data_IF_025001150339
#
_entry.id   IF_025001150339
#
_cell.length_a   1.000
_cell.length_b   1.000
_cell.length_c   1.000
_cell.angle_alpha   90.00
_cell.angle_beta   90.00
_cell.angle_gamma   90.00
#
_symmetry.space_group_name_H-M   'P 1'
#
loop_
_entity.id
_entity.type
_entity.pdbx_description
1 polymer ?
#
# COMPACT_ATOMS: atom_id res chain seq x y z
N UNK A 1 -0.11 -9.12 64.87
CA UNK A 1 0.67 -9.53 63.71
C UNK A 1 0.65 -8.41 62.48
N UNK A 2 1.78 -7.67 62.22
CA UNK A 2 1.25 -6.42 61.13
C UNK A 2 2.53 -6.79 59.75
N UNK A 3 1.88 -7.62 58.94
CA UNK A 3 2.09 -7.95 57.55
C UNK A 3 2.83 -6.62 56.54
N UNK A 4 3.74 -6.20 56.64
CA UNK A 4 4.14 -5.37 55.82
C UNK A 4 5.14 -5.76 54.76
N UNK A 5 3.83 -4.98 53.76
CA UNK A 5 4.20 -5.70 51.98
C UNK A 5 5.69 -4.50 51.75
N UNK A 6 6.38 -5.30 50.89
CA UNK A 6 7.41 -3.99 50.57
C UNK A 6 6.65 -4.30 48.63
N UNK A 7 6.31 -3.22 48.31
CA UNK A 7 6.31 -2.87 47.04
C UNK A 7 7.80 -2.75 46.16
N UNK A 8 7.90 -3.23 45.31
CA UNK A 8 9.21 -2.89 44.51
C UNK A 8 9.35 -1.73 43.15
N UNK A 9 10.04 -0.96 43.65
CA UNK A 9 9.89 0.07 42.62
C UNK A 9 10.03 -0.27 41.10
N UNK A 10 8.93 -0.16 40.67
CA UNK A 10 8.41 -0.72 38.69
C UNK A 10 10.01 0.29 38.53
N UNK A 11 10.55 -0.10 37.64
CA UNK A 11 11.95 0.66 36.61
C UNK A 11 10.95 1.26 35.71
N UNK A 12 10.49 2.86 36.08
CA UNK A 12 10.41 3.74 35.46
C UNK A 12 11.48 4.41 34.16
N UNK A 13 11.05 3.60 33.00
CA UNK A 13 11.81 3.98 31.51
C UNK A 13 11.28 5.17 31.54
N UNK A 14 12.29 5.99 31.26
CA UNK A 14 12.32 7.64 31.61
C UNK A 14 11.06 8.09 30.44
N UNK A 15 10.80 9.28 30.42
CA UNK A 15 9.43 9.99 29.85
C UNK A 15 10.48 10.97 29.32
N UNK A 16 11.94 10.41 28.73
CA UNK A 16 12.97 11.37 27.21
C UNK A 16 11.76 11.39 26.17
N UNK A 17 11.52 12.77 25.89
CA UNK A 17 10.89 12.70 24.33
C UNK A 17 11.56 11.99 23.54
N UNK A 18 11.00 11.41 22.57
CA UNK A 18 11.94 10.70 21.42
C UNK A 18 12.11 11.86 20.11
N UNK A 19 13.15 12.19 19.81
CA UNK A 19 13.81 13.13 19.01
C UNK A 19 13.26 12.74 17.78
N UNK A 20 13.02 13.98 16.53
CA UNK A 20 13.33 14.03 15.11
C UNK A 20 14.01 14.35 14.75
N UNK A 21 14.73 12.89 14.22
CA UNK A 21 16.34 13.07 13.65
C UNK A 21 16.13 13.44 12.29
N UNK A 22 15.22 13.70 11.23
CA UNK A 22 14.89 14.12 9.92
C UNK A 22 13.53 14.10 9.86
N UNK A 23 12.98 15.76 9.15
CA UNK A 23 12.23 16.03 8.94
C UNK A 23 12.19 17.22 7.06
N UNK A 24 11.66 16.23 6.89
CA UNK A 24 11.38 17.75 4.71
C UNK A 24 9.82 17.48 5.06
N UNK A 25 9.77 18.73 3.89
CA UNK A 25 8.82 18.82 3.47
C UNK A 25 8.58 19.83 2.19
N UNK A 26 7.63 19.55 0.99
CA UNK A 26 7.96 20.51 0.08
C UNK A 26 6.76 19.98 -0.46
N UNK A 27 6.66 21.76 -1.08
CA UNK A 27 4.91 21.81 -1.78
C UNK A 27 4.53 22.56 -0.42
N UNK A 28 2.92 22.32 -0.84
CA UNK A 28 2.26 21.83 -1.98
C UNK A 28 2.35 22.84 -3.78
N UNK A 29 3.11 22.19 -4.51
CA UNK A 29 3.58 23.27 -5.98
C UNK A 29 2.18 23.40 -6.17
N UNK A 30 2.26 24.49 -7.26
CA UNK A 30 1.13 24.64 -8.02
C UNK A 30 0.64 23.47 -9.32
N UNK A 31 1.11 22.01 -9.71
CA UNK A 31 0.18 20.94 -9.91
C UNK A 31 0.07 20.62 -9.16
N UNK A 32 -0.13 20.76 -8.02
CA UNK A 32 -0.73 19.84 -6.60
C UNK A 32 0.02 18.57 -6.03
N UNK A 33 1.17 18.69 -6.42
CA UNK A 33 2.29 18.04 -5.90
C UNK A 33 2.98 18.02 -4.91
N UNK A 34 2.96 17.26 -4.02
CA UNK A 34 3.74 17.55 -2.53
C UNK A 34 4.84 16.45 -2.06
N UNK A 35 5.49 17.02 -1.29
CA UNK A 35 6.30 15.51 -0.35
C UNK A 35 6.18 15.56 1.06
N UNK A 36 6.75 14.91 1.50
CA UNK A 36 7.24 14.77 3.11
C UNK A 36 7.96 13.64 3.23
N UNK A 37 8.71 13.78 4.87
CA UNK A 37 9.57 12.56 5.44
C UNK A 37 9.72 12.89 6.46
N UNK A 38 10.04 12.07 7.59
CA UNK A 38 10.15 12.30 8.70
C UNK A 38 10.86 10.96 9.03
N UNK A 39 11.80 11.20 10.29
CA UNK A 39 12.73 9.97 10.81
C UNK A 39 12.41 10.33 12.47
N UNK A 40 12.50 9.19 13.57
CA UNK A 40 12.51 9.57 14.72
C UNK A 40 13.22 8.70 15.37
N UNK A 41 13.86 9.38 16.37
CA UNK A 41 15.07 8.41 16.89
C UNK A 41 14.33 7.17 17.92
N UNK A 42 13.22 6.90 17.91
CA UNK A 42 13.12 5.11 18.05
C UNK A 42 12.83 4.39 16.86
N UNK A 43 12.93 5.05 15.80
CA UNK A 43 13.51 4.33 14.05
C UNK A 43 12.23 4.35 13.57
N UNK A 44 11.45 5.03 13.61
CA UNK A 44 10.03 5.59 13.07
C UNK A 44 10.66 6.11 11.66
N UNK A 45 9.95 5.52 10.89
CA UNK A 45 10.37 6.46 9.65
C UNK A 45 8.72 6.38 8.72
N UNK A 46 8.58 7.59 8.14
CA UNK A 46 7.41 8.22 6.80
C UNK A 46 7.72 8.70 6.25
N UNK A 47 6.82 8.21 4.77
CA UNK A 47 7.30 9.43 3.81
C UNK A 47 6.22 9.20 2.70
N UNK A 48 5.40 10.05 2.42
CA UNK A 48 4.32 10.45 1.49
C UNK A 48 4.79 11.05 0.17
N UNK A 49 4.48 11.03 -0.66
CA UNK A 49 4.18 11.85 -2.48
C UNK A 49 3.05 11.93 -2.64
N UNK A 50 2.27 13.15 -2.87
CA UNK A 50 1.50 13.12 -3.83
C UNK A 50 1.55 13.90 -5.13
N UNK A 51 0.28 13.68 -5.49
CA UNK A 51 0.35 14.47 -7.28
C UNK A 51 -0.90 14.26 -7.80
N UNK A 52 -1.36 15.49 -8.72
CA UNK A 52 -2.65 14.99 -9.55
C UNK A 52 -3.03 14.66 -10.69
N UNK A 53 -3.29 13.40 -10.92
CA UNK A 53 -3.33 13.13 -12.36
C UNK A 53 -4.38 14.22 -12.85
N UNK A 54 -4.36 14.43 -14.23
CA UNK A 54 -4.88 15.63 -15.26
C UNK A 54 -5.51 16.42 -14.47
N UNK A 55 -4.39 17.01 -13.90
CA UNK A 55 -4.18 18.45 -13.00
C UNK A 55 -4.74 19.45 -14.71
N UNK A 56 -5.03 20.33 -14.16
CA UNK A 56 -5.65 21.65 -14.76
C UNK A 56 -6.97 21.28 -16.07
N UNK A 57 -7.18 19.30 -15.92
CA UNK A 57 -8.99 18.76 -17.24
C UNK A 57 -9.60 19.60 -16.48
N UNK A 58 -9.86 20.32 -15.18
CA UNK A 58 -11.53 20.74 -15.00
C UNK A 58 -11.98 19.65 -13.53
N UNK A 59 -12.71 20.15 -12.97
CA UNK A 59 -13.16 19.06 -11.41
C UNK A 59 -14.15 18.04 -12.31
N UNK A 60 -13.07 16.98 -11.60
CA UNK A 60 -13.87 15.70 -11.92
C UNK A 60 -13.35 14.94 -12.92
N UNK A 61 -12.72 15.00 -13.62
CA UNK A 61 -11.14 14.34 -13.84
C UNK A 61 -10.28 14.16 -12.97
N UNK A 62 -10.06 15.38 -12.13
CA UNK A 62 -8.64 15.57 -11.72
C UNK A 62 -8.61 14.24 -10.24
N UNK A 63 -7.32 13.68 -10.88
CA UNK A 63 -7.47 12.55 -8.81
C UNK A 63 -6.47 12.66 -8.81
N UNK A 64 -6.53 13.00 -7.53
CA UNK A 64 -5.31 12.93 -6.64
C UNK A 64 -4.61 11.52 -5.99
N UNK A 65 -3.67 11.20 -6.72
CA UNK A 65 -2.52 10.16 -6.13
C UNK A 65 -2.09 10.57 -4.85
N UNK A 66 -2.13 9.77 -4.27
CA UNK A 66 -0.63 9.59 -2.98
C UNK A 66 -0.11 8.06 -2.59
N UNK A 67 0.95 8.22 -2.20
CA UNK A 67 2.36 6.91 -2.80
C UNK A 67 3.16 7.26 -1.18
N UNK A 68 2.79 6.38 -0.30
CA UNK A 68 4.44 6.75 0.88
C UNK A 68 4.35 5.13 1.12
N UNK A 69 5.49 5.37 2.40
CA UNK A 69 6.05 4.19 3.08
C UNK A 69 5.59 4.64 4.43
N UNK A 70 5.86 3.36 5.56
CA UNK A 70 5.92 3.73 6.87
C UNK A 70 6.58 2.91 6.96
N UNK A 71 7.46 2.79 8.34
CA UNK A 71 8.42 1.76 8.93
C UNK A 71 8.70 2.41 10.33
N UNK A 72 8.27 1.35 11.19
CA UNK A 72 8.85 1.14 12.66
C UNK A 72 9.35 -0.03 13.28
N UNK A 73 9.98 -0.41 14.09
CA UNK A 73 10.17 -1.44 15.15
C UNK A 73 9.28 -2.04 15.92
N UNK A 74 9.15 -3.09 15.91
CA UNK A 74 7.59 -3.91 16.81
C UNK A 74 9.14 -4.02 18.38
N UNK A 75 8.16 -4.27 19.14
CA UNK A 75 8.79 -4.76 20.32
C UNK A 75 9.17 -6.03 20.89
N UNK A 76 9.38 -6.93 19.71
CA UNK A 76 9.83 -7.86 19.26
C UNK A 76 11.28 -7.97 18.36
N UNK A 77 11.64 -6.52 18.40
CA UNK A 77 12.48 -6.32 17.38
C UNK A 77 12.58 -6.36 15.62
N UNK A 78 11.40 -6.90 15.17
CA UNK A 78 11.04 -7.12 13.74
C UNK A 78 11.21 -5.48 13.45
N UNK A 79 11.34 -5.55 12.23
CA UNK A 79 11.12 -4.06 11.35
C UNK A 79 9.41 -4.48 10.78
N UNK A 80 8.74 -4.01 11.11
CA UNK A 80 7.21 -3.43 10.46
C UNK A 80 7.33 -2.25 9.23
N UNK A 81 7.16 -2.58 8.17
CA UNK A 81 6.99 -1.84 6.84
C UNK A 81 6.23 -2.17 5.88
N UNK A 82 5.19 -0.70 5.84
CA UNK A 82 4.33 -0.53 4.42
C UNK A 82 4.36 0.00 3.49
N UNK A 83 3.62 -0.01 2.37
CA UNK A 83 4.33 0.79 1.32
C UNK A 83 2.74 0.91 1.49
N UNK A 84 2.26 2.22 0.17
CA UNK A 84 0.65 2.34 -0.06
C UNK A 84 1.01 2.82 -1.30
N UNK A 85 -0.40 2.73 -2.34
CA UNK A 85 -0.74 3.64 -2.98
C UNK A 85 -2.26 4.30 -2.92
N UNK A 86 -2.53 5.58 -2.98
CA UNK A 86 -3.81 5.67 -3.07
C UNK A 86 -4.11 6.46 -4.24
N UNK A 87 -5.34 5.71 -4.78
CA UNK A 87 -5.47 6.20 -6.38
C UNK A 87 -7.02 6.48 -6.26
N UNK A 88 -7.55 6.51 -7.55
CA UNK A 88 -9.27 6.26 -8.13
C UNK A 88 -9.57 4.92 -7.33
N UNK A 89 -8.60 3.81 -7.37
CA UNK A 89 -9.35 2.53 -7.25
C UNK A 89 -8.96 2.62 -5.25
N UNK A 90 -8.98 3.27 -4.72
CA UNK A 90 -8.60 3.30 -3.08
C UNK A 90 -7.30 3.25 -2.61
N UNK A 91 -7.20 2.65 -1.52
CA UNK A 91 -6.17 2.72 -0.23
C UNK A 91 -5.31 1.39 -0.88
N UNK A 92 -4.59 0.92 -1.00
CA UNK A 92 -3.87 -0.28 -1.65
C UNK A 92 -2.63 -0.63 -0.87
N UNK A 93 -2.61 -0.91 0.35
CA UNK A 93 -1.33 -1.05 1.37
C UNK A 93 -1.11 -2.72 0.64
N UNK A 94 0.36 -2.26 1.04
CA UNK A 94 1.45 -3.48 0.87
C UNK A 94 2.15 -3.67 2.14
N UNK A 95 2.43 -4.81 2.33
CA UNK A 95 3.53 -5.10 3.52
C UNK A 95 3.64 -6.84 4.33
N UNK A 96 3.94 -7.11 4.55
CA UNK A 96 4.40 -8.52 5.14
C UNK A 96 3.55 -8.90 6.05
N UNK A 97 3.21 -8.21 7.05
CA UNK A 97 2.28 -8.19 8.12
C UNK A 97 0.69 -7.72 7.47
N UNK A 98 0.65 -7.64 6.51
CA UNK A 98 -1.04 -7.59 5.94
C UNK A 98 -1.57 -9.32 5.73
N UNK A 99 -2.82 -9.40 5.97
CA UNK A 99 -3.29 -10.58 5.60
C UNK A 99 -3.48 -10.45 4.06
N UNK A 100 -2.60 -11.84 3.61
CA UNK A 100 -2.75 -12.56 2.59
C UNK A 100 -4.05 -13.05 2.22
N UNK A 101 -4.65 -12.86 0.72
CA UNK A 101 -5.49 -13.58 0.21
C UNK A 101 -5.04 -14.62 0.19
N UNK A 102 -6.01 -15.77 0.47
CA UNK A 102 -5.71 -17.47 0.62
C UNK A 102 -4.93 -17.77 -1.01
N UNK A 103 -3.76 -18.59 -0.70
CA UNK A 103 -3.17 -18.84 -2.05
C UNK A 103 -4.06 -19.55 -3.07
N UNK A 104 -3.88 -18.98 -4.51
CA UNK A 104 -4.85 -19.21 -5.99
C UNK A 104 -4.84 -21.11 -5.41
N UNK A 105 -6.54 -21.55 -5.64
CA UNK A 105 -6.69 -22.84 -5.49
C UNK A 105 -5.71 -23.21 -7.25
N UNK A 106 -5.36 -24.58 -6.84
CA UNK A 106 -4.46 -25.71 -7.16
C UNK A 106 -5.21 -25.96 -8.75
N UNK A 107 -6.72 -25.75 -8.67
CA UNK A 107 -7.23 -26.32 -10.22
C UNK A 107 -7.04 -24.97 -10.94
N UNK A 108 -6.84 -23.19 -10.58
CA UNK A 108 -6.72 -22.34 -11.50
C UNK A 108 -5.44 -22.49 -11.60
N UNK A 109 -4.26 -23.01 -11.09
CA UNK A 109 -2.91 -22.95 -11.45
C UNK A 109 -2.79 -23.95 -13.04
N UNK A 110 -3.81 -24.56 -12.62
CA UNK A 110 -3.80 -26.14 -13.73
C UNK A 110 -4.54 -25.28 -14.62
N UNK A 111 -5.36 -24.24 -15.26
CA UNK A 111 -5.99 -24.01 -16.20
C UNK A 111 -5.43 -22.65 -16.87
N UNK A 112 -4.48 -22.30 -15.55
CA UNK A 112 -3.75 -21.28 -16.52
C UNK A 112 -2.26 -21.60 -16.81
N UNK A 113 -1.89 -22.93 -16.36
CA UNK A 113 -1.01 -23.59 -17.40
C UNK A 113 -1.46 -24.04 -18.42
N UNK A 114 -2.55 -24.83 -18.29
CA UNK A 114 -3.34 -25.07 -19.15
C UNK A 114 -3.69 -24.54 -20.73
N UNK A 115 -4.06 -22.95 -20.72
CA UNK A 115 -4.13 -21.92 -21.27
C UNK A 115 -2.58 -21.81 -21.98
N UNK A 116 -1.65 -21.52 -21.31
CA UNK A 116 -0.03 -21.24 -21.47
C UNK A 116 0.40 -22.20 -22.91
N UNK A 117 0.07 -23.43 -23.06
CA UNK A 117 -0.49 -24.19 -23.83
C UNK A 117 -0.78 -24.24 -24.61
N UNK A 118 -1.88 -23.64 -24.80
CA UNK A 118 -2.49 -23.37 -25.79
C UNK A 118 -2.02 -22.58 -27.38
N UNK A 119 -2.12 -23.27 -28.62
CA UNK A 119 -1.54 -21.94 -29.32
C UNK A 119 -2.55 -20.67 -29.68
N UNK A 120 -1.90 -19.66 -29.77
CA UNK A 120 -2.86 -18.59 -29.63
C UNK A 120 -3.66 -18.71 -30.81
N UNK A 121 -4.82 -18.01 -30.34
CA UNK A 121 -6.36 -18.76 -30.70
C UNK A 121 -6.54 -17.11 -31.68
N UNK A 122 -6.37 -17.76 -32.86
CA UNK A 122 -6.93 -16.08 -33.78
C UNK A 122 -8.17 -16.00 -33.49
N UNK A 123 -8.86 -14.59 -32.26
CA UNK A 123 -9.56 -13.76 -32.32
C UNK A 123 -9.78 -13.05 -33.61
N UNK A 124 -10.00 -13.71 -34.70
CA UNK A 124 -10.44 -13.14 -36.03
C UNK A 124 -12.09 -13.28 -35.52
N UNK A 125 -13.27 -12.16 -35.30
CA UNK A 125 -13.73 -11.88 -35.08
C UNK A 125 -14.57 -12.68 -36.52
N UNK A 126 -15.02 -13.87 -36.39
CA UNK A 126 -15.98 -14.49 -37.47
C UNK A 126 -17.01 -14.07 -37.36
N UNK A 127 -16.72 -12.86 -38.51
CA UNK A 127 -17.83 -12.02 -39.73
C UNK A 127 -18.05 -13.35 -40.44
N UNK A 128 -19.51 -14.12 -39.71
CA UNK A 128 -20.20 -15.67 -40.51
C UNK A 128 -20.72 -14.13 -41.29
N UNK A 129 -21.29 -14.11 -42.87
CA UNK A 129 -22.36 -13.36 -43.59
C UNK A 129 -23.08 -14.35 -42.77
N UNK A 130 -24.50 -13.41 -42.27
CA UNK A 130 -25.92 -14.02 -42.43
C UNK A 130 -26.22 -13.78 -44.13
N UNK A 131 -26.52 -15.59 -44.20
CA UNK A 131 -26.97 -16.42 -45.07
C UNK A 131 -28.23 -16.17 -44.87
N UNK A 132 -29.65 -15.43 -45.51
CA UNK A 132 -30.90 -16.04 -45.13
C UNK A 132 -31.32 -16.94 -45.95
N UNK A 133 -31.61 -17.96 -44.95
CA UNK A 133 -32.42 -19.45 -46.10
C UNK A 133 -33.42 -18.98 -47.08
N UNK A 134 -33.28 -19.20 -48.12
CA UNK A 134 -34.40 -18.79 -49.20
C UNK A 134 -35.42 -20.15 -48.95
N UNK A 135 -36.76 -19.64 -48.87
CA UNK A 135 -37.74 -20.64 -48.73
C UNK A 135 -38.22 -21.11 -50.35
#
# INVERSE_FOLDING_TARGET
MLVTVFAQPQVQKGTDPIPILKQEFEGPNVDGSYKWLYETGNEINAEESGYVKNFGQGEGKEVQVAEGKFSYKAPDGAVIALSYIADENGFQPQGDHLPTPPPIPPAILKALEYLKTLPPTDTQPQNKPFQPKRF
#
